data_IF_142826132890
#
_entry.id   IF_142826132890
#
_cell.length_a   1.000
_cell.length_b   1.000
_cell.length_c   1.000
_cell.angle_alpha   90.00
_cell.angle_beta   90.00
_cell.angle_gamma   90.00
#
_symmetry.space_group_name_H-M   'P 1'
#
loop_
_entity.id
_entity.type
_entity.pdbx_description
1 polymer ?
#
# COMPACT_ATOMS: atom_id res chain seq x y z
N UNK A 1 -9.88 13.00 8.96
CA UNK A 1 -9.95 11.43 7.68
C UNK A 1 -11.69 11.78 7.41
N UNK A 2 -11.37 11.47 5.81
CA UNK A 2 -12.65 11.95 5.21
C UNK A 2 -13.40 10.31 5.37
N UNK A 3 -14.66 10.18 5.64
CA UNK A 3 -15.46 9.53 5.68
C UNK A 3 -16.13 8.87 4.17
N UNK A 4 -16.16 7.23 4.10
CA UNK A 4 -16.56 7.02 3.21
C UNK A 4 -15.22 6.70 1.81
N UNK A 5 -14.19 6.53 2.30
CA UNK A 5 -13.19 5.92 1.22
C UNK A 5 -13.26 4.40 0.80
N UNK A 6 -14.33 3.66 1.33
CA UNK A 6 -13.85 2.13 1.07
C UNK A 6 -15.21 2.47 0.34
N UNK A 7 -16.20 2.92 0.29
CA UNK A 7 -17.26 3.22 -0.04
C UNK A 7 -17.42 3.96 -1.68
N UNK A 8 -16.15 4.91 -1.77
CA UNK A 8 -16.22 5.40 -3.09
C UNK A 8 -14.80 4.39 -4.13
N UNK A 9 -14.28 3.71 -3.78
CA UNK A 9 -13.01 3.17 -4.07
C UNK A 9 -13.82 2.71 -5.06
N UNK A 10 -14.37 1.70 -5.03
CA UNK A 10 -15.10 0.96 -6.38
C UNK A 10 -15.51 1.54 -7.45
N UNK A 11 -16.56 2.56 -7.35
CA UNK A 11 -16.76 3.62 -8.11
C UNK A 11 -15.71 4.35 -9.05
N UNK A 12 -14.79 4.84 -7.87
CA UNK A 12 -13.67 5.32 -8.73
C UNK A 12 -13.22 4.64 -9.74
N UNK A 13 -12.86 3.00 -9.29
CA UNK A 13 -12.09 2.46 -10.01
C UNK A 13 -13.42 2.26 -11.57
N UNK A 14 -14.31 2.09 -11.72
CA UNK A 14 -15.09 2.16 -12.68
C UNK A 14 -15.26 3.08 -13.55
N UNK A 15 -14.95 4.06 -13.06
CA UNK A 15 -15.54 5.62 -13.69
C UNK A 15 -13.71 5.53 -14.57
N UNK A 16 -12.58 5.28 -13.56
CA UNK A 16 -11.29 5.64 -14.46
C UNK A 16 -11.15 4.75 -15.84
N UNK A 17 -11.54 3.14 -15.54
CA UNK A 17 -11.79 1.81 -16.39
C UNK A 17 -12.93 2.47 -17.92
N UNK A 18 -14.18 3.09 -17.51
CA UNK A 18 -14.60 3.46 -18.61
C UNK A 18 -14.27 4.75 -19.56
N UNK A 19 -13.24 5.70 -18.76
CA UNK A 19 -12.84 6.66 -19.41
C UNK A 19 -11.43 6.58 -20.04
N UNK A 20 -11.02 5.51 -19.93
CA UNK A 20 -10.21 4.90 -20.66
C UNK A 20 -10.85 3.67 -21.90
N UNK A 21 -11.85 3.54 -21.60
CA UNK A 21 -12.33 2.50 -22.10
C UNK A 21 -12.35 0.87 -22.68
N UNK A 22 -11.70 0.14 -21.10
CA UNK A 22 -11.31 -0.59 -20.56
C UNK A 22 -12.34 -1.58 -19.74
N UNK A 23 -12.88 -2.49 -19.85
CA UNK A 23 -13.14 -3.03 -18.91
C UNK A 23 -12.48 -4.35 -18.01
N UNK A 24 -13.62 -4.62 -16.86
CA UNK A 24 -13.01 -6.05 -15.92
C UNK A 24 -12.06 -6.73 -16.47
N UNK A 25 -12.50 -7.21 -17.31
CA UNK A 25 -12.09 -8.57 -17.88
C UNK A 25 -10.55 -8.20 -18.69
N UNK A 26 -10.72 -7.23 -19.28
CA UNK A 26 -9.25 -6.82 -20.30
C UNK A 26 -7.75 -6.38 -19.24
N UNK A 27 -7.91 -6.66 -18.15
CA UNK A 27 -7.52 -6.21 -17.02
C UNK A 27 -6.48 -7.51 -16.69
N UNK A 28 -5.01 -7.69 -16.69
CA UNK A 28 -3.93 -8.51 -16.66
C UNK A 28 -3.80 -8.86 -15.07
N UNK A 29 -3.13 -8.03 -14.69
CA UNK A 29 -3.28 -7.81 -13.10
C UNK A 29 -3.50 -6.64 -12.35
N UNK A 30 -3.76 -6.30 -10.76
CA UNK A 30 -3.63 -5.21 -10.08
C UNK A 30 -2.45 -5.06 -9.44
N UNK A 31 -1.78 -4.07 -9.51
CA UNK A 31 -0.86 -3.56 -8.55
C UNK A 31 -1.96 -2.12 -7.67
N UNK A 32 -1.20 -2.97 -6.45
CA UNK A 32 -1.54 -2.07 -5.01
C UNK A 32 -0.36 -1.65 -4.17
N UNK A 33 -0.65 -0.54 -3.91
CA UNK A 33 0.42 -0.09 -2.73
C UNK A 33 0.09 -0.67 -1.38
N UNK A 34 0.83 -1.08 -0.86
CA UNK A 34 1.15 -1.91 0.58
C UNK A 34 1.49 -1.30 1.66
N UNK A 35 2.06 0.62 1.34
CA UNK A 35 2.58 1.17 2.43
C UNK A 35 3.96 0.93 2.01
N UNK A 36 4.59 1.96 3.54
CA UNK A 36 4.43 2.59 4.18
C UNK A 36 3.30 4.00 3.80
N UNK A 37 2.68 4.04 4.71
CA UNK A 37 1.58 5.07 5.08
C UNK A 37 0.50 4.95 5.68
N UNK A 38 -0.71 5.64 5.07
CA UNK A 38 -1.92 5.86 5.79
C UNK A 38 -2.54 4.27 5.94
N UNK A 39 -2.37 4.09 7.43
CA UNK A 39 -2.81 2.55 8.39
C UNK A 39 -4.34 1.97 7.28
N UNK A 40 -5.24 2.74 8.04
CA UNK A 40 -6.39 2.54 7.33
C UNK A 40 -6.75 2.54 6.07
N UNK A 41 -6.25 3.41 4.83
CA UNK A 41 -6.25 3.34 3.42
C UNK A 41 -5.52 1.95 2.88
N UNK A 42 -4.33 1.59 3.01
CA UNK A 42 -3.77 0.62 3.08
C UNK A 42 -4.53 -0.74 3.30
N UNK A 43 -5.42 -0.69 4.33
CA UNK A 43 -5.85 -2.35 4.94
C UNK A 43 -6.91 -2.30 3.47
N UNK A 44 -7.59 -1.05 3.17
CA UNK A 44 -9.09 -1.46 2.56
C UNK A 44 -8.57 -1.48 0.96
N UNK A 45 -7.35 -0.43 0.74
CA UNK A 45 -7.08 -0.79 -1.44
C UNK A 45 -6.15 -2.52 -1.04
N UNK A 46 -5.31 -2.94 -0.31
CA UNK A 46 -5.15 -4.32 -0.45
C UNK A 46 -6.65 -5.32 0.18
N UNK A 47 -6.98 -4.73 0.88
CA UNK A 47 -8.05 -5.57 0.48
C UNK A 47 -9.19 -5.85 -0.75
N UNK A 48 -9.31 -4.45 -1.20
CA UNK A 48 -10.01 -4.74 -1.98
C UNK A 48 -9.25 -5.20 -3.40
N UNK A 49 -8.17 -5.04 -3.51
CA UNK A 49 -7.16 -5.51 -4.55
C UNK A 49 -7.00 -7.06 -4.74
N UNK A 50 -7.38 -7.79 -3.59
CA UNK A 50 -7.24 -9.06 -3.70
C UNK A 50 -8.25 -9.64 -3.65
N UNK A 51 -9.56 -9.20 -3.19
CA UNK A 51 -11.38 -9.05 -3.60
C UNK A 51 -11.16 -9.55 -5.72
N UNK A 52 -10.87 -8.38 -6.20
CA UNK A 52 -10.74 -8.44 -6.76
C UNK A 52 -10.07 -8.88 -8.30
N UNK A 53 -8.74 -9.19 -7.88
CA UNK A 53 -8.11 -10.40 -8.14
C UNK A 53 -8.39 -11.66 -8.43
N UNK A 54 -9.07 -12.12 -7.25
CA UNK A 54 -9.61 -13.41 -6.85
C UNK A 54 -10.63 -13.55 -7.98
N UNK A 55 -11.69 -12.45 -7.70
CA UNK A 55 -12.91 -12.89 -9.10
C UNK A 55 -12.36 -12.61 -10.26
N UNK A 56 -11.38 -11.86 -10.84
CA UNK A 56 -11.13 -12.02 -12.26
C UNK A 56 -10.00 -12.44 -12.24
N UNK A 57 -9.42 -13.62 -11.47
CA UNK A 57 -8.65 -14.88 -11.82
C UNK A 57 -7.35 -14.15 -11.91
N UNK A 58 -6.71 -13.08 -11.66
CA UNK A 58 -5.33 -12.23 -12.19
C UNK A 58 -4.66 -11.91 -10.69
N UNK A 59 -3.40 -11.76 -10.74
CA UNK A 59 -2.97 -11.74 -9.56
C UNK A 59 -2.91 -10.18 -9.15
N UNK A 60 -2.72 -10.29 -8.25
CA UNK A 60 -2.80 -8.91 -7.09
C UNK A 60 -1.08 -8.49 -6.90
N UNK A 61 -0.98 -7.59 -7.62
CA UNK A 61 0.83 -7.61 -6.98
C UNK A 61 1.24 -5.88 -6.08
N UNK A 62 1.59 -6.23 -5.09
CA UNK A 62 1.92 -5.38 -3.91
C UNK A 62 3.39 -4.59 -4.00
N UNK A 63 3.18 -3.13 -4.00
CA UNK A 63 4.23 -2.46 -4.51
C UNK A 63 4.29 -1.42 -3.12
N UNK A 64 5.63 -1.29 -2.85
CA UNK A 64 5.95 -0.53 -1.66
C UNK A 64 5.94 1.03 -2.14
N UNK A 65 5.11 1.76 -1.29
CA UNK A 65 5.43 3.54 -1.49
C UNK A 65 6.63 3.48 -1.86
N UNK A 66 7.38 3.45 -0.64
CA UNK A 66 9.00 3.68 -0.92
C UNK A 66 9.52 3.15 -2.53
N UNK A 67 9.42 2.20 -2.82
CA UNK A 67 9.58 1.40 -4.21
C UNK A 67 9.19 2.77 -5.46
N UNK A 68 7.42 2.60 -5.27
CA UNK A 68 7.02 3.55 -6.10
C UNK A 68 7.42 5.21 -6.15
N UNK A 69 7.85 5.64 -5.12
CA UNK A 69 9.15 7.33 -4.83
C UNK A 69 10.31 6.83 -6.24
N UNK A 70 11.32 5.79 -5.35
CA UNK A 70 12.70 5.79 -5.89
C UNK A 70 12.60 5.53 -7.65
N UNK A 71 11.09 5.03 -8.01
CA UNK A 71 11.02 4.87 -9.09
C UNK A 71 10.43 5.94 -10.15
N UNK A 72 9.48 7.18 -9.42
CA UNK A 72 9.47 8.72 -10.03
C UNK A 72 10.56 8.93 -9.81
N UNK A 73 11.84 8.97 -9.11
CA UNK A 73 12.88 10.03 -8.91
C UNK A 73 14.15 9.86 -9.50
N UNK A 74 14.65 10.98 -9.58
CA UNK A 74 16.09 10.54 -10.45
C UNK A 74 17.29 10.26 -9.38
N UNK A 75 16.85 11.03 -8.08
CA UNK A 75 17.77 10.65 -6.69
C UNK A 75 17.16 11.21 -5.13
N UNK A 76 17.75 11.46 -4.57
CA UNK A 76 16.95 11.08 -2.97
C UNK A 76 16.62 9.99 -2.10
N UNK A 77 16.60 9.76 -0.90
CA UNK A 77 16.25 9.14 -0.31
C UNK A 77 14.95 9.00 -0.72
N UNK A 78 14.51 7.46 -0.97
CA UNK A 78 12.53 7.90 -0.68
C UNK A 78 12.23 7.72 0.85
N UNK A 79 10.98 8.81 0.87
CA UNK A 79 10.80 9.32 2.19
C UNK A 79 9.10 9.40 2.23
N UNK A 80 8.75 8.57 3.03
CA UNK A 80 7.40 9.01 3.76
C UNK A 80 6.83 9.90 5.14
N UNK A 81 6.55 10.80 4.78
CA UNK A 81 5.89 11.24 6.19
C UNK A 81 5.08 10.42 6.96
N UNK A 82 5.79 11.26 8.48
CA UNK A 82 4.69 9.73 9.41
C UNK A 82 4.81 10.94 10.38
N UNK A 83 3.66 10.52 11.53
CA UNK A 83 3.25 11.66 12.66
C UNK A 83 4.29 11.59 13.58
N UNK A 84 4.61 13.18 13.90
CA UNK A 84 5.58 13.33 15.25
C UNK A 84 6.69 13.75 14.75
N UNK A 85 6.80 14.28 13.76
CA UNK A 85 8.33 14.49 12.91
C UNK A 85 8.97 13.46 12.22
N UNK A 86 8.70 12.49 12.00
CA UNK A 86 9.02 11.11 11.79
C UNK A 86 8.87 10.75 10.39
N UNK A 87 9.65 9.97 9.62
CA UNK A 87 9.26 9.78 8.19
C UNK A 87 9.74 8.09 7.91
N UNK A 88 9.12 7.10 7.48
CA UNK A 88 9.52 6.03 7.05
C UNK A 88 10.48 6.25 5.52
N UNK A 89 11.95 5.48 5.65
CA UNK A 89 12.66 5.63 4.59
C UNK A 89 13.37 4.24 4.18
N UNK A 90 13.93 3.92 3.22
CA UNK A 90 14.58 2.49 2.53
C UNK A 90 15.83 3.16 2.02
N UNK A 91 16.79 3.05 1.99
CA UNK A 91 18.45 2.81 1.37
C UNK A 91 18.05 1.86 0.41
N UNK A 92 19.51 2.21 -0.69
CA UNK A 92 18.89 0.77 -1.70
C UNK A 92 18.73 -0.39 -0.80
N UNK A 93 20.01 -1.06 -0.06
CA UNK A 93 19.95 -2.33 0.46
C UNK A 93 18.70 -3.08 2.32
N UNK A 94 18.61 -1.54 2.07
CA UNK A 94 18.15 -1.92 3.68
C UNK A 94 16.13 -1.85 3.69
N UNK A 95 16.41 -2.75 4.71
CA UNK A 95 14.58 -2.90 4.79
C UNK A 95 14.33 -1.45 5.94
N UNK A 96 12.83 -1.13 5.48
CA UNK A 96 12.09 0.02 5.63
C UNK A 96 12.19 0.21 7.22
N UNK A 97 12.94 1.70 8.01
CA UNK A 97 12.93 1.89 8.81
C UNK A 97 12.15 3.22 9.19
N UNK A 98 12.03 3.58 10.22
CA UNK A 98 11.60 4.91 10.79
C UNK A 98 12.29 5.78 11.81
N UNK A 99 12.70 6.98 11.36
CA UNK A 99 13.67 7.91 11.41
C UNK A 99 13.10 9.26 12.09
N UNK A 100 14.10 10.01 12.66
CA UNK A 100 13.47 11.54 12.48
C UNK A 100 13.47 12.25 10.93
N UNK A 101 12.43 12.97 10.58
CA UNK A 101 12.35 13.49 9.50
C UNK A 101 13.69 14.41 9.18
N UNK A 102 14.13 15.15 9.96
CA UNK A 102 15.29 15.86 9.74
C UNK A 102 16.33 15.54 10.04
N UNK A 103 16.52 13.93 9.83
CA UNK A 103 17.93 13.15 10.02
C UNK A 103 17.70 12.71 8.41
N UNK A 104 16.79 12.98 7.20
CA UNK A 104 17.07 12.30 5.90
C UNK A 104 17.61 13.47 4.94
N UNK A 105 18.71 12.93 4.68
CA UNK A 105 19.33 13.83 3.98
C UNK A 105 18.77 13.97 2.54
N UNK A 106 18.40 14.86 1.65
CA UNK A 106 17.70 14.29 0.15
C UNK A 106 16.34 14.21 0.28
N UNK A 107 15.58 14.18 1.00
CA UNK A 107 14.29 13.04 0.94
C UNK A 107 13.49 13.63 -0.15
N UNK A 108 13.29 12.40 -0.60
CA UNK A 108 12.42 11.68 -2.35
C UNK A 108 10.98 11.90 -1.57
N UNK A 109 9.96 12.54 -1.80
CA UNK A 109 8.99 12.52 -1.10
C UNK A 109 7.90 11.95 -2.40
N UNK A 110 6.90 11.68 -1.41
CA UNK A 110 5.72 10.85 -2.64
C UNK A 110 5.53 11.71 -3.47
N UNK A 111 5.30 11.87 -4.96
CA UNK A 111 4.53 12.70 -6.18
C UNK A 111 3.32 12.71 -5.94
N UNK A 112 2.83 13.56 -6.84
CA UNK A 112 0.93 13.80 -6.42
C UNK A 112 0.71 12.18 -6.88
N UNK A 113 -0.38 12.48 -5.83
CA UNK A 113 -1.71 10.77 -6.10
C UNK A 113 -1.76 9.96 -7.26
N UNK A 114 -1.90 10.52 -8.67
CA UNK A 114 -1.68 10.15 -9.95
C UNK A 114 -0.69 9.39 -10.61
N UNK A 115 0.83 10.23 -9.76
CA UNK A 115 1.81 9.85 -10.26
C UNK A 115 2.11 8.59 -9.47
N UNK A 116 1.91 8.73 -8.48
CA UNK A 116 2.36 7.45 -7.93
C UNK A 116 1.74 6.22 -7.97
N UNK A 117 0.13 6.10 -8.53
CA UNK A 117 -0.40 5.43 -8.67
C UNK A 117 0.14 4.66 -10.17
N UNK A 118 0.71 5.64 -10.90
CA UNK A 118 1.31 5.42 -12.14
C UNK A 118 2.60 4.25 -12.12
N UNK A 119 3.00 4.41 -11.07
CA UNK A 119 4.65 4.08 -10.65
C UNK A 119 4.45 2.64 -10.02
N UNK A 120 3.09 3.11 -9.28
CA UNK A 120 2.93 1.51 -9.03
C UNK A 120 2.48 0.60 -10.19
N UNK A 121 1.88 1.00 -10.93
CA UNK A 121 1.06 0.38 -12.01
C UNK A 121 2.25 -0.08 -12.48
N UNK A 122 3.02 1.01 -13.05
CA UNK A 122 4.39 0.45 -13.75
C UNK A 122 5.12 -1.04 -13.17
N UNK A 123 5.32 -0.54 -12.16
CA UNK A 123 6.53 -1.52 -11.00
C UNK A 123 5.64 -3.24 -10.95
N UNK A 124 4.21 -3.16 -10.89
CA UNK A 124 3.40 -4.17 -10.73
C UNK A 124 2.92 -4.74 -12.18
N UNK A 125 3.14 -3.99 -13.24
CA UNK A 125 3.35 -4.17 -14.82
C UNK A 125 4.83 -5.20 -14.91
N UNK A 126 5.59 -5.07 -14.02
CA UNK A 126 6.88 -5.32 -14.30
C UNK A 126 7.22 -6.83 -13.48
N UNK A 127 6.84 -6.61 -12.54
CA UNK A 127 6.81 -8.04 -11.62
C UNK A 127 6.15 -9.80 -12.20
N UNK A 128 7.12 -10.36 -11.09
CA UNK A 128 6.83 -11.77 -11.58
C UNK A 128 4.75 -12.10 -10.92
N UNK A 129 4.51 -12.95 -12.09
CA UNK A 129 3.15 -12.99 -11.73
C UNK A 129 2.48 -14.58 -10.24
N UNK A 130 4.15 -14.36 -10.24
CA UNK A 130 4.03 -15.51 -8.94
C UNK A 130 4.38 -15.20 -7.97
N UNK A 131 4.07 -14.29 -7.12
CA UNK A 131 4.51 -13.75 -6.02
C UNK A 131 3.36 -14.31 -5.08
N UNK A 132 3.48 -13.67 -4.00
CA UNK A 132 2.61 -13.73 -2.48
C UNK A 132 1.42 -12.92 -2.91
N UNK A 133 0.32 -13.45 -2.28
CA UNK A 133 -0.95 -12.68 -2.00
C UNK A 133 -0.14 -11.10 -1.66
N UNK A 134 -0.94 -9.85 -2.14
CA UNK A 134 -0.32 -8.15 -1.12
C UNK A 134 -0.64 -8.19 0.22
N UNK A 135 0.13 -8.17 0.71
CA UNK A 135 -0.19 -7.73 2.14
C UNK A 135 0.05 -6.17 2.44
N UNK A 136 -0.04 -5.62 3.88
CA UNK A 136 0.48 -4.53 4.01
C UNK A 136 1.85 -4.13 4.98
N UNK A 137 2.70 -3.43 4.36
CA UNK A 137 3.73 -3.32 4.85
C UNK A 137 3.74 -2.67 5.94
N UNK A 138 4.14 -3.42 7.31
CA UNK A 138 3.93 -2.47 8.43
C UNK A 138 5.41 -2.57 8.93
N UNK A 139 5.99 -1.10 8.86
CA UNK A 139 7.39 -0.67 9.53
C UNK A 139 7.61 -0.76 10.64
N UNK A 140 6.45 -0.73 11.13
CA UNK A 140 6.55 -0.46 13.02
C UNK A 140 5.56 -1.20 13.32
N UNK A 141 5.88 -2.18 14.72
CA UNK A 141 4.93 -3.54 15.18
C UNK A 141 3.15 -2.66 15.36
N UNK A 142 2.31 -3.07 14.80
CA UNK A 142 1.19 -2.86 15.29
C UNK A 142 0.56 -1.84 17.58
N UNK A 143 0.75 -0.33 17.48
CA UNK A 143 0.33 -0.15 18.48
C UNK A 143 -0.97 -0.63 19.41
N UNK A 144 -0.97 -2.15 19.29
CA UNK A 144 -1.72 -2.07 19.87
C UNK A 144 -1.69 -2.52 21.11
N UNK A 145 -2.37 -1.54 22.12
CA UNK A 145 -2.93 -1.43 23.45
C UNK A 145 -2.77 -2.48 23.87
N UNK A 146 -1.61 -3.18 24.73
CA UNK A 146 -1.88 -4.61 25.65
C UNK A 146 -3.39 -4.54 26.16
N UNK A 147 -3.99 -6.04 25.85
CA UNK A 147 -5.19 -5.86 26.26
C UNK A 147 -5.21 -6.14 27.43
N UNK A 148 -6.07 -4.62 27.86
CA UNK A 148 -6.77 -4.56 29.54
C UNK A 148 -7.24 -5.53 30.41
N UNK A 149 -7.99 -6.40 29.62
CA UNK A 149 -8.71 -7.54 30.29
C UNK A 149 -7.91 -8.91 29.86
N UNK A 150 -8.10 -9.58 30.84
CA UNK A 150 -7.74 -11.25 30.83
C UNK A 150 -8.51 -11.80 29.46
N UNK A 151 -7.99 -12.45 28.60
CA UNK A 151 -8.75 -13.36 27.44
C UNK A 151 -9.77 -14.47 28.10
N UNK A 152 -10.75 -14.33 27.43
CA UNK A 152 -11.78 -15.02 28.15
C UNK A 152 -11.63 -16.34 28.33
N UNK A 153 -12.06 -16.53 29.06
CA UNK A 153 -11.86 -18.86 28.90
C UNK A 153 -12.24 -18.84 28.53
N UNK A 154 -11.83 -19.97 27.39
CA UNK A 154 -12.72 -21.02 26.35
C UNK A 154 -13.30 -22.26 27.27
N UNK A 155 -14.42 -22.11 27.26
CA UNK A 155 -15.51 -23.21 27.97
C UNK A 155 -15.49 -24.36 27.20
N UNK A 156 -14.20 -25.08 27.29
CA UNK A 156 -14.57 -26.72 26.37
C UNK A 156 -16.09 -26.95 26.82
N UNK A 157 -16.69 -27.75 25.74
CA UNK A 157 -17.79 -28.39 25.93
C UNK A 157 -17.74 -29.67 26.49
N UNK A 158 -18.43 -29.70 27.66
CA UNK A 158 -17.97 -31.04 28.38
C UNK A 158 -19.00 -31.81 27.32
#
# INVERSE_FOLDING_TARGET
MARGQAERLMPLLQDILASQDVAWRDLSRIGVGIGPGNFTGIRISVALARGLALSLGIPAIGVSTLDAIRAGTASGIPCVPAPRGQAYVQTETGQPRLVAFDDVEHPALPSAPGELAQAIARLAAAASRDGPPPAPLYVRPADAAPARDAAPRILDDA
#
